data_IF_586889734570
#
_entry.id   IF_586889734570
#
_cell.length_a   1.000
_cell.length_b   1.000
_cell.length_c   1.000
_cell.angle_alpha   90.00
_cell.angle_beta   90.00
_cell.angle_gamma   90.00
#
_symmetry.space_group_name_H-M   'P 1'
#
loop_
_entity.id
_entity.type
_entity.pdbx_description
1 polymer ?
#
# COMPACT_ATOMS: atom_id res chain seq x y z
N UNK A 1 31.35 -19.58 -18.45
CA UNK A 1 29.89 -19.21 -19.30
C UNK A 1 28.93 -19.64 -17.85
N UNK A 2 28.60 -18.67 -17.45
CA UNK A 2 27.35 -18.58 -16.94
C UNK A 2 26.19 -17.49 -17.22
N UNK A 3 25.19 -17.60 -17.61
CA UNK A 3 24.76 -16.44 -17.88
C UNK A 3 23.51 -16.15 -17.22
N UNK A 4 23.18 -15.04 -17.20
CA UNK A 4 21.71 -14.50 -17.40
C UNK A 4 20.96 -13.98 -15.67
N UNK A 5 21.81 -13.28 -15.19
CA UNK A 5 20.45 -12.17 -14.29
C UNK A 5 20.73 -10.54 -14.71
N UNK A 6 19.98 -10.85 -15.39
CA UNK A 6 19.46 -9.23 -15.69
C UNK A 6 18.52 -9.35 -15.35
N UNK A 7 18.23 -8.91 -13.88
CA UNK A 7 17.12 -8.22 -12.91
C UNK A 7 16.98 -6.94 -13.61
N UNK A 8 16.36 -6.85 -14.81
CA UNK A 8 15.72 -5.11 -14.93
C UNK A 8 15.03 -4.85 -13.68
N UNK A 9 15.76 -4.11 -13.50
CA UNK A 9 15.21 -2.89 -12.43
C UNK A 9 15.03 -1.98 -13.47
N UNK A 10 13.54 -1.73 -14.03
CA UNK A 10 13.30 -0.45 -14.09
C UNK A 10 13.30 0.69 -13.83
N UNK A 11 14.25 1.79 -14.38
CA UNK A 11 14.47 2.68 -14.42
C UNK A 11 13.82 3.76 -13.46
N UNK A 12 14.09 4.64 -12.77
CA UNK A 12 12.99 5.53 -11.91
C UNK A 12 12.31 6.32 -12.65
N UNK A 13 13.06 6.53 -13.56
CA UNK A 13 12.53 7.39 -15.34
C UNK A 13 11.21 6.65 -16.25
N UNK A 14 11.35 5.10 -16.22
CA UNK A 14 10.42 4.61 -16.76
C UNK A 14 9.42 3.98 -15.72
N UNK A 15 9.78 4.13 -14.29
CA UNK A 15 8.24 3.83 -13.02
C UNK A 15 7.08 5.30 -13.34
N UNK A 16 8.44 6.33 -13.25
CA UNK A 16 7.45 7.65 -13.74
C UNK A 16 7.02 7.37 -14.64
N UNK A 17 7.07 6.83 -16.00
CA UNK A 17 6.57 7.26 -16.98
C UNK A 17 5.56 6.36 -16.44
N UNK A 18 5.41 4.70 -16.39
CA UNK A 18 4.35 4.19 -16.41
C UNK A 18 3.48 4.50 -15.00
N UNK A 19 4.01 5.50 -14.09
CA UNK A 19 3.03 5.95 -13.02
C UNK A 19 2.10 6.85 -13.48
N UNK A 20 2.60 7.95 -14.73
CA UNK A 20 1.94 8.83 -15.33
C UNK A 20 0.87 8.18 -16.21
N UNK A 21 1.57 7.39 -17.06
CA UNK A 21 0.42 6.40 -17.99
C UNK A 21 -0.83 5.38 -16.98
N UNK A 22 -0.27 5.38 -15.80
CA UNK A 22 -1.51 4.80 -14.70
C UNK A 22 -2.50 6.13 -14.58
N UNK A 23 -2.25 7.13 -14.19
CA UNK A 23 -3.21 7.98 -13.75
C UNK A 23 -4.22 9.10 -14.40
N UNK A 24 -3.84 8.40 -16.07
CA UNK A 24 -4.72 9.16 -17.38
C UNK A 24 -4.53 10.90 -17.28
N UNK A 25 -4.31 11.06 -18.37
CA UNK A 25 -4.27 12.58 -18.97
C UNK A 25 -4.64 13.58 -18.26
N UNK A 26 -5.33 13.66 -17.71
CA UNK A 26 -5.84 14.92 -16.65
C UNK A 26 -4.82 14.95 -15.38
N UNK A 27 -4.84 13.82 -15.15
CA UNK A 27 -3.67 13.76 -13.80
C UNK A 27 -2.90 13.74 -14.14
N UNK A 28 -1.85 13.13 -14.99
CA UNK A 28 -0.65 13.35 -15.49
C UNK A 28 -0.58 14.82 -16.17
N UNK A 29 -0.93 15.16 -16.91
CA UNK A 29 -0.86 16.84 -17.54
C UNK A 29 -0.67 17.60 -16.00
N UNK A 30 -1.40 17.37 -15.07
CA UNK A 30 -0.90 18.34 -13.63
C UNK A 30 -0.01 18.30 -13.06
N UNK A 31 0.66 16.86 -13.40
CA UNK A 31 1.99 16.62 -12.73
C UNK A 31 3.00 17.03 -13.52
N UNK A 32 3.31 16.99 -15.04
CA UNK A 32 3.63 17.54 -16.28
C UNK A 32 4.23 18.79 -16.03
N UNK A 33 2.89 19.69 -15.41
CA UNK A 33 3.11 21.37 -15.03
C UNK A 33 3.89 21.53 -13.84
N UNK A 34 4.05 20.85 -13.16
CA UNK A 34 5.16 21.13 -12.32
C UNK A 34 6.75 20.63 -12.46
N UNK A 35 6.72 20.47 -13.84
CA UNK A 35 8.16 19.65 -14.23
C UNK A 35 9.38 20.99 -14.79
N UNK A 36 10.41 20.78 -14.98
CA UNK A 36 11.00 21.10 -15.82
C UNK A 36 10.60 21.07 -17.04
N UNK A 37 11.22 21.85 -18.15
CA UNK A 37 11.29 21.85 -19.57
C UNK A 37 12.27 20.21 -20.08
N UNK A 38 13.28 19.93 -19.46
CA UNK A 38 14.16 18.94 -19.72
C UNK A 38 13.31 17.93 -19.33
N UNK A 39 12.87 17.61 -17.56
CA UNK A 39 12.44 16.57 -17.22
C UNK A 39 11.08 16.47 -18.37
N UNK A 40 10.28 17.11 -18.19
CA UNK A 40 9.17 16.88 -19.34
C UNK A 40 9.46 16.38 -20.79
N UNK A 41 10.92 16.74 -21.51
CA UNK A 41 11.13 15.64 -22.54
C UNK A 41 11.72 14.68 -22.23
N UNK A 42 11.99 14.51 -21.16
CA UNK A 42 12.84 12.63 -20.43
C UNK A 42 11.62 11.58 -20.04
N UNK A 43 10.96 12.18 -19.63
CA UNK A 43 9.69 11.67 -19.47
C UNK A 43 8.59 11.35 -20.64
N UNK A 44 8.14 12.26 -21.44
CA UNK A 44 8.03 12.07 -22.46
C UNK A 44 8.07 11.01 -23.46
N UNK A 45 9.50 11.18 -23.64
CA UNK A 45 10.16 9.96 -24.67
C UNK A 45 10.25 8.72 -23.83
N UNK A 46 10.48 8.42 -22.94
CA UNK A 46 9.89 7.22 -21.78
C UNK A 46 9.00 6.48 -22.06
N UNK A 47 7.84 7.72 -21.98
CA UNK A 47 6.43 7.21 -22.08
C UNK A 47 6.20 7.12 -23.54
N UNK A 48 6.77 7.47 -25.07
CA UNK A 48 6.06 7.29 -25.79
C UNK A 48 6.91 5.60 -26.55
N UNK A 49 7.94 5.40 -25.72
CA UNK A 49 9.34 4.04 -25.65
C UNK A 49 8.53 2.46 -25.48
N UNK A 50 7.72 2.99 -24.37
CA UNK A 50 6.69 2.09 -22.94
C UNK A 50 5.72 2.00 -24.36
N UNK A 51 5.92 0.62 -25.16
CA UNK A 51 5.03 -0.26 -25.92
C UNK A 51 4.47 -1.58 -24.50
N UNK A 52 3.48 -1.33 -24.62
CA UNK A 52 2.60 -2.48 -24.15
C UNK A 52 2.55 -2.93 -22.38
N UNK A 53 2.45 -1.91 -21.51
CA UNK A 53 2.88 -1.99 -20.46
C UNK A 53 1.63 -2.98 -19.80
N UNK A 54 2.00 -4.31 -19.49
CA UNK A 54 1.23 -5.19 -19.08
C UNK A 54 0.75 -4.71 -17.28
N UNK A 55 -0.50 -5.14 -16.99
CA UNK A 55 -1.08 -5.01 -15.85
C UNK A 55 -0.33 -5.34 -14.24
N UNK A 56 0.80 -6.25 -14.88
CA UNK A 56 1.16 -6.74 -13.57
C UNK A 56 2.69 -5.77 -13.04
N UNK A 57 3.15 -5.34 -14.30
CA UNK A 57 4.05 -4.29 -14.32
C UNK A 57 3.68 -3.05 -14.03
N UNK A 58 2.64 -2.44 -14.60
CA UNK A 58 1.55 -1.38 -13.70
C UNK A 58 1.61 -1.70 -12.37
N UNK A 59 0.88 -2.76 -11.61
CA UNK A 59 0.74 -2.90 -10.28
C UNK A 59 1.84 -3.08 -9.43
N UNK A 60 3.13 -3.22 -9.98
CA UNK A 60 4.43 -3.43 -9.38
C UNK A 60 5.24 -1.98 -8.88
N UNK A 61 4.86 -0.98 -10.23
CA UNK A 61 5.63 -0.09 -10.26
C UNK A 61 4.48 0.78 -9.49
N UNK A 62 2.77 0.57 -9.10
CA UNK A 62 1.87 1.40 -8.42
C UNK A 62 2.69 1.14 -6.64
N UNK A 63 2.52 -0.22 -6.38
CA UNK A 63 3.12 -0.74 -5.32
C UNK A 63 4.42 -0.08 -4.71
N UNK A 64 5.27 -0.42 -5.44
CA UNK A 64 6.44 0.21 -5.00
C UNK A 64 6.67 2.01 -4.71
N UNK A 65 6.13 2.97 -5.56
CA UNK A 65 6.15 3.83 -5.35
C UNK A 65 5.01 4.43 -3.88
N UNK A 66 4.10 3.71 -3.61
CA UNK A 66 3.73 3.88 -2.23
C UNK A 66 4.61 3.57 -1.41
N UNK A 67 5.54 2.41 -1.33
CA UNK A 67 6.02 2.07 -0.10
C UNK A 67 7.47 3.18 -0.22
N UNK A 68 7.85 3.29 -1.06
CA UNK A 68 8.75 4.28 -0.71
C UNK A 68 8.38 6.02 -0.75
N UNK A 69 7.28 6.15 -0.71
CA UNK A 69 6.53 7.33 -0.30
C UNK A 69 6.21 7.29 0.86
N UNK A 70 6.29 6.02 1.31
CA UNK A 70 6.13 5.84 3.25
C UNK A 70 7.55 6.26 3.85
N UNK A 71 8.01 5.82 3.26
CA UNK A 71 9.66 5.49 3.84
C UNK A 71 9.73 7.30 3.65
N UNK A 72 9.63 8.11 2.68
CA UNK A 72 10.23 9.35 2.88
C UNK A 72 9.59 9.89 3.14
N UNK A 73 8.02 9.88 3.09
CA UNK A 73 7.24 11.13 3.77
C UNK A 73 7.52 11.60 5.20
N UNK A 74 8.09 10.52 5.76
CA UNK A 74 8.04 10.95 7.21
C UNK A 74 6.50 10.18 7.81
N UNK A 75 5.89 10.49 7.19
CA UNK A 75 4.13 9.99 7.18
C UNK A 75 4.25 8.70 7.58
N UNK A 76 4.28 7.79 9.03
CA UNK A 76 3.98 6.40 9.23
C UNK A 76 2.62 6.62 8.75
N UNK A 77 2.76 6.16 7.47
CA UNK A 77 1.10 5.75 6.78
C UNK A 77 0.42 6.90 6.56
N UNK A 78 0.32 7.24 5.19
CA UNK A 78 -1.10 7.91 4.87
C UNK A 78 -1.87 7.94 5.25
N UNK A 79 -2.30 8.98 6.25
CA UNK A 79 -3.32 8.20 8.00
C UNK A 79 -4.47 7.68 7.28
N UNK A 80 -4.71 6.73 7.93
CA UNK A 80 -6.12 5.37 6.85
C UNK A 80 -6.84 5.88 6.35
N UNK A 81 -7.75 7.70 6.99
CA UNK A 81 -8.60 8.76 6.53
C UNK A 81 -8.57 9.31 5.22
N UNK A 82 -6.84 9.93 5.11
CA UNK A 82 -6.78 10.69 3.56
C UNK A 82 -6.61 8.83 2.92
N UNK A 83 -6.04 8.28 2.78
CA UNK A 83 -5.99 6.96 1.82
C UNK A 83 -7.36 6.74 1.64
N UNK A 84 -8.50 6.33 2.30
CA UNK A 84 -9.56 6.30 3.01
C UNK A 84 -10.58 7.43 1.80
N UNK A 85 -10.23 8.79 1.94
CA UNK A 85 -10.84 10.33 1.38
C UNK A 85 -10.17 9.71 0.22
N UNK A 86 -9.36 9.55 -0.54
CA UNK A 86 -8.88 9.01 -1.93
C UNK A 86 -9.67 7.82 -2.31
N UNK A 87 -9.67 7.24 -2.01
CA UNK A 87 -10.51 5.87 -2.49
C UNK A 87 -12.26 5.75 -2.21
N UNK A 88 -12.68 7.07 -1.82
CA UNK A 88 -14.12 6.71 -1.35
C UNK A 88 -14.34 7.89 -2.91
N UNK A 89 -13.28 8.87 -2.94
CA UNK A 89 -13.89 9.53 -4.18
C UNK A 89 -13.67 9.06 -5.67
N UNK A 90 -12.82 8.14 -5.88
CA UNK A 90 -12.57 7.17 -6.89
C UNK A 90 -13.50 5.65 -7.35
N UNK A 91 -13.90 5.12 -6.24
CA UNK A 91 -14.26 3.95 -6.18
C UNK A 91 -15.84 3.79 -5.70
N UNK A 92 -16.33 4.66 -4.61
CA UNK A 92 -17.33 5.15 -4.11
C UNK A 92 -16.68 4.47 -2.25
N UNK A 93 -18.16 4.37 -1.37
CA UNK A 93 -17.69 4.38 0.19
C UNK A 93 -17.64 2.64 0.31
N UNK A 94 -18.07 1.74 -0.71
CA UNK A 94 -18.24 0.58 -0.47
C UNK A 94 -16.87 -0.68 -0.44
N UNK A 95 -16.84 -0.07 -2.05
CA UNK A 95 -15.26 -0.60 -2.67
C UNK A 95 -14.30 -0.45 -1.83
N UNK A 96 -14.17 1.23 -1.65
CA UNK A 96 -12.91 1.76 -0.99
C UNK A 96 -13.10 0.97 0.52
N UNK A 97 -13.83 1.02 1.19
CA UNK A 97 -13.47 0.11 2.46
C UNK A 97 -13.06 -0.83 2.36
N UNK A 98 -13.94 -1.45 1.51
CA UNK A 98 -13.31 -3.32 1.46
C UNK A 98 -11.50 -3.26 0.76
N UNK A 99 -11.29 -2.38 0.17
CA UNK A 99 -9.64 -2.27 -0.49
C UNK A 99 -9.07 -1.60 1.23
N UNK A 100 -9.34 -0.68 1.64
CA UNK A 100 -9.00 -0.22 2.77
C UNK A 100 -8.72 -1.40 3.87
N UNK A 101 -9.87 -2.33 3.84
CA UNK A 101 -9.90 -3.22 5.29
C UNK A 101 -8.97 -4.21 4.75
N UNK A 102 -8.83 -4.58 3.46
CA UNK A 102 -7.84 -5.69 2.71
C UNK A 102 -6.46 -5.15 2.54
N UNK A 103 -5.77 -4.31 2.61
CA UNK A 103 -4.69 -3.42 3.20
C UNK A 103 -4.59 -2.88 4.21
N UNK A 104 -5.30 -2.65 5.70
CA UNK A 104 -4.88 -2.56 6.88
C UNK A 104 -5.29 -3.35 7.73
N UNK A 105 -6.71 -3.98 7.35
CA UNK A 105 -7.40 -5.43 8.33
C UNK A 105 -6.69 -6.65 8.30
N UNK A 106 -5.57 -6.78 8.50
CA UNK A 106 -4.12 -7.63 8.54
C UNK A 106 -3.53 -7.08 10.00
N UNK A 107 -3.56 -5.95 10.64
CA UNK A 107 -3.23 -5.28 11.52
C UNK A 107 -3.21 -5.83 12.70
N UNK A 108 -4.55 -6.00 12.82
CA UNK A 108 -5.43 -6.70 14.10
C UNK A 108 -5.06 -8.01 14.46
N UNK A 109 -5.22 -8.77 13.25
CA UNK A 109 -5.06 -9.92 13.24
C UNK A 109 -3.38 -10.09 13.81
N UNK A 110 -2.84 -9.50 13.02
CA UNK A 110 -1.17 -9.45 13.54
C UNK A 110 -1.00 -9.68 14.44
N UNK A 111 -1.55 -8.57 15.22
CA UNK A 111 -0.93 -7.94 16.43
C UNK A 111 -1.83 -8.76 17.47
N UNK A 112 -2.75 -9.87 17.51
CA UNK A 112 -3.32 -10.66 18.13
C UNK A 112 -2.97 -12.04 17.57
N UNK A 113 -2.42 -12.17 16.82
CA UNK A 113 -1.47 -13.62 16.80
C UNK A 113 -0.34 -13.51 17.62
N UNK A 114 0.02 -12.06 18.10
CA UNK A 114 1.67 -12.27 18.71
C UNK A 114 1.08 -12.64 20.48
N UNK A 115 -0.52 -12.45 20.81
CA UNK A 115 -0.40 -12.70 21.80
C UNK A 115 -1.01 -14.11 22.18
N UNK A 116 -0.71 -15.37 20.83
CA UNK A 116 -0.63 -16.65 21.45
C UNK A 116 0.61 -17.22 21.77
N UNK A 117 1.72 -16.34 21.95
CA UNK A 117 3.03 -16.43 22.46
C UNK A 117 2.80 -15.85 23.62
N UNK A 118 1.95 -15.32 24.38
CA UNK A 118 1.98 -15.14 26.06
C UNK A 118 1.52 -15.88 26.77
N UNK A 119 2.17 -16.24 27.63
CA UNK A 119 1.59 -17.38 28.90
C UNK A 119 -0.12 -16.97 29.29
N UNK A 120 -1.07 -17.83 29.06
CA UNK A 120 -2.43 -17.50 29.19
C UNK A 120 -2.45 -17.29 30.30
N UNK A 121 -2.42 -17.66 31.30
CA UNK A 121 -2.52 -17.42 32.78
C UNK A 121 -2.00 -15.44 32.97
N UNK A 122 -1.13 -15.27 32.48
CA UNK A 122 -0.60 -13.44 32.73
C UNK A 122 -1.34 -12.92 31.18
N UNK A 123 -1.74 -13.57 30.29
CA UNK A 123 -3.00 -12.57 29.11
C UNK A 123 -4.31 -12.81 29.61
N UNK A 124 -4.87 -13.58 30.42
CA UNK A 124 -6.16 -13.97 31.62
C UNK A 124 -6.35 -12.90 32.36
N UNK A 125 -5.35 -12.39 33.12
CA UNK A 125 -5.21 -11.27 33.97
C UNK A 125 -5.33 -10.19 33.60
N UNK A 126 -4.17 -9.92 32.52
CA UNK A 126 -4.40 -8.18 31.72
C UNK A 126 -6.06 -8.39 31.20
N UNK A 127 -6.25 -8.96 30.70
CA UNK A 127 -7.72 -9.22 29.65
C UNK A 127 -9.05 -8.74 31.22
N UNK A 128 -8.72 -9.80 32.11
CA UNK A 128 -10.17 -9.32 33.38
C UNK A 128 -9.88 -8.00 33.73
N UNK A 129 -8.37 -7.10 33.60
CA UNK A 129 -8.79 -5.45 33.81
C UNK A 129 -9.50 -5.13 32.98
N UNK A 130 -10.17 -5.56 31.70
CA UNK A 130 -10.07 -4.62 30.90
C UNK A 130 -12.29 -4.86 30.69
N UNK A 131 -13.11 -3.90 30.14
CA UNK A 131 -14.31 -3.93 30.09
C UNK A 131 -14.92 -4.77 29.24
N UNK A 132 -15.95 -5.43 30.01
CA UNK A 132 -16.83 -7.18 29.67
C UNK A 132 -16.56 -7.00 27.97
N UNK A 133 -17.17 -5.56 27.23
CA UNK A 133 -17.22 -5.82 26.05
C UNK A 133 -15.87 -5.93 24.96
N UNK A 134 -14.55 -5.37 25.75
CA UNK A 134 -13.41 -6.02 25.27
C UNK A 134 -12.90 -7.06 25.87
N UNK A 135 -13.04 -7.85 26.71
CA UNK A 135 -12.64 -9.45 27.06
C UNK A 135 -13.92 -9.94 26.26
N UNK A 136 -15.21 -9.57 25.24
CA UNK A 136 -15.53 -10.13 24.38
C UNK A 136 -14.84 -10.79 23.49
N UNK A 137 -14.44 -9.37 22.60
CA UNK A 137 -13.36 -9.25 21.83
C UNK A 137 -11.92 -10.12 21.45
N UNK A 138 -11.23 -9.88 23.08
CA UNK A 138 -10.23 -10.65 22.72
C UNK A 138 -10.68 -12.23 22.40
N UNK A 139 -11.44 -12.30 23.38
CA UNK A 139 -11.92 -14.01 23.22
C UNK A 139 -12.14 -14.91 22.09
N UNK A 140 -13.09 -13.70 21.34
CA UNK A 140 -13.16 -13.84 19.80
C UNK A 140 -12.23 -14.05 18.62
N UNK A 141 -10.99 -13.59 19.11
CA UNK A 141 -9.72 -13.41 18.14
C UNK A 141 -8.99 -14.29 18.61
N UNK A 142 -8.87 -15.22 19.77
CA UNK A 142 -7.92 -16.50 19.82
C UNK A 142 -8.20 -17.25 19.82
N UNK A 143 -7.61 -18.75 19.34
CA UNK A 143 -7.76 -19.77 18.63
C UNK A 143 -7.98 -20.55 19.69
N UNK A 144 -9.14 -21.66 19.83
CA UNK A 144 -9.67 -22.44 20.64
C UNK A 144 -8.35 -23.73 21.43
N UNK A 145 -7.41 -23.16 21.27
CA UNK A 145 -6.07 -24.49 21.52
C UNK A 145 -5.57 -23.70 23.18
N UNK A 146 -5.85 -22.10 23.03
CA UNK A 146 -5.46 -21.64 24.73
C UNK A 146 -6.80 -21.50 26.03
#
# INVERSE_FOLDING_TARGET
MSELTTNKSNSYLEQAAILLLCLGEEAAATVMQKLSREEVVRLSENMARLSGVKTSMARKVINHFFDEFREQSGINGASRSMLQGILNKALGTEIASSVINGIYGDEIRSRMARLQWVEPRQLAMLISEEHLQLQAVFLAFLTPEI
#
